data_IF_046026863073
#
_entry.id   IF_046026863073
#
_cell.length_a   1.000
_cell.length_b   1.000
_cell.length_c   1.000
_cell.angle_alpha   90.00
_cell.angle_beta   90.00
_cell.angle_gamma   90.00
#
_symmetry.space_group_name_H-M   'P 1'
#
loop_
_entity.id
_entity.type
_entity.pdbx_description
1 polymer ?
#
# COMPACT_ATOMS: atom_id res chain seq x y z
N UNK A 1 16.91 19.25 -6.44
CA UNK A 1 15.71 19.17 -6.82
C UNK A 1 15.05 20.02 -5.49
N UNK A 2 13.99 20.94 -6.16
CA UNK A 2 12.86 21.88 -5.40
C UNK A 2 11.05 20.90 -5.21
N UNK A 3 10.94 21.10 -4.06
CA UNK A 3 9.83 20.21 -3.01
C UNK A 3 8.95 19.76 -4.14
N UNK A 4 8.17 20.69 -5.45
CA UNK A 4 7.29 21.00 -6.04
C UNK A 4 7.53 20.44 -7.09
N UNK A 5 8.89 20.15 -7.55
CA UNK A 5 9.31 18.75 -8.95
C UNK A 5 9.71 17.21 -8.03
N UNK A 6 9.54 17.46 -6.94
CA UNK A 6 9.60 16.18 -6.11
C UNK A 6 8.41 15.26 -6.01
N UNK A 7 7.51 16.64 -5.44
CA UNK A 7 5.90 15.87 -5.90
C UNK A 7 5.67 15.29 -6.96
N UNK A 8 5.83 16.52 -7.80
CA UNK A 8 5.95 15.72 -9.75
C UNK A 8 6.01 14.78 -9.89
N UNK A 9 7.47 14.65 -9.35
CA UNK A 9 8.08 13.37 -10.03
C UNK A 9 7.53 12.05 -8.76
N UNK A 10 7.36 12.29 -7.69
CA UNK A 10 5.64 11.04 -7.22
C UNK A 10 4.89 10.76 -8.01
N UNK A 11 4.20 11.54 -8.55
CA UNK A 11 2.90 10.95 -9.17
C UNK A 11 3.56 10.65 -10.85
N UNK A 12 4.51 11.46 -11.14
CA UNK A 12 4.51 10.83 -12.48
C UNK A 12 5.28 9.39 -12.96
N UNK A 13 5.69 8.90 -11.44
CA UNK A 13 6.60 8.18 -11.80
C UNK A 13 5.49 6.75 -10.41
N UNK A 14 4.05 7.18 -10.75
CA UNK A 14 3.29 6.22 -9.85
C UNK A 14 3.73 5.60 -8.82
N UNK A 15 4.51 6.71 -7.93
CA UNK A 15 4.68 6.34 -6.24
C UNK A 15 3.54 6.86 -5.09
N UNK A 16 2.72 7.23 -5.70
CA UNK A 16 1.34 7.81 -4.95
C UNK A 16 1.05 6.38 -4.44
N UNK A 17 0.62 5.62 -5.28
CA UNK A 17 -0.31 4.44 -5.40
C UNK A 17 0.32 3.37 -4.10
N UNK A 18 2.14 3.61 -4.14
CA UNK A 18 2.50 2.69 -2.82
C UNK A 18 3.19 3.34 -1.11
N UNK A 19 2.73 4.94 -1.45
CA UNK A 19 3.37 5.76 -0.72
C UNK A 19 2.18 6.76 -0.55
N UNK A 20 1.93 6.98 0.94
CA UNK A 20 0.51 7.63 1.31
C UNK A 20 1.66 9.24 1.07
N UNK A 21 1.23 10.04 -0.17
CA UNK A 21 1.70 11.43 -0.29
C UNK A 21 0.88 11.92 -0.25
N UNK A 22 -0.46 11.73 0.19
CA UNK A 22 -1.90 12.83 0.23
C UNK A 22 -1.67 14.23 0.57
N UNK A 23 -0.50 14.63 1.39
CA UNK A 23 -1.10 16.05 2.31
C UNK A 23 0.35 16.64 1.84
N UNK A 24 0.14 17.73 0.79
CA UNK A 24 1.20 18.39 0.05
C UNK A 24 2.26 19.09 1.78
N UNK A 25 1.86 19.22 3.05
CA UNK A 25 2.20 19.79 4.22
C UNK A 25 3.27 18.28 4.76
N UNK A 26 3.00 17.35 4.66
CA UNK A 26 3.63 16.48 4.82
C UNK A 26 5.05 16.18 4.09
N UNK A 27 5.26 16.30 2.65
CA UNK A 27 6.63 16.74 1.80
C UNK A 27 7.19 18.00 2.80
N UNK A 28 6.48 19.06 2.90
CA UNK A 28 7.02 19.89 3.56
C UNK A 28 8.03 19.40 4.54
N UNK A 29 7.80 19.16 5.80
CA UNK A 29 7.48 18.53 7.12
C UNK A 29 8.82 17.66 6.84
N UNK A 30 8.73 16.43 6.05
CA UNK A 30 9.72 15.55 5.85
C UNK A 30 11.22 16.09 5.29
N UNK A 31 11.21 17.07 4.43
CA UNK A 31 12.07 18.27 3.94
C UNK A 31 13.04 18.83 4.45
N UNK A 32 12.05 19.27 5.80
CA UNK A 32 12.38 20.08 6.88
C UNK A 32 13.17 19.48 8.19
N UNK A 33 12.62 18.54 8.15
CA UNK A 33 13.06 16.85 8.89
C UNK A 33 14.61 16.72 8.34
N UNK A 34 14.60 16.16 6.79
CA UNK A 34 15.64 15.58 6.47
C UNK A 34 16.74 16.86 6.58
N UNK A 35 16.49 18.01 6.34
CA UNK A 35 17.68 19.02 6.12
C UNK A 35 18.23 18.68 7.42
N UNK A 36 17.42 19.10 8.81
CA UNK A 36 17.73 19.35 9.70
C UNK A 36 18.83 18.20 10.19
N UNK A 37 18.30 17.24 10.47
CA UNK A 37 18.76 15.65 10.37
C UNK A 37 20.23 15.45 9.33
N UNK A 38 20.48 16.79 8.53
CA UNK A 38 21.77 16.36 7.87
C UNK A 38 21.44 15.39 6.24
N UNK A 39 20.35 14.92 6.61
CA UNK A 39 20.77 13.79 4.56
C UNK A 39 20.02 14.82 3.81
N UNK A 40 19.82 15.68 3.65
CA UNK A 40 19.52 16.52 2.64
C UNK A 40 20.31 18.01 3.02
N UNK A 41 21.00 18.65 1.71
CA UNK A 41 21.71 19.86 2.05
C UNK A 41 21.04 21.04 0.94
N UNK A 42 20.89 22.35 1.45
CA UNK A 42 20.55 23.35 0.25
C UNK A 42 22.11 23.54 -0.56
N UNK A 43 21.89 22.66 -2.03
CA UNK A 43 22.75 23.18 -3.44
C UNK A 43 22.55 24.85 -3.60
N UNK A 44 21.47 26.05 -3.93
CA UNK A 44 21.60 26.70 -3.87
C UNK A 44 20.09 27.70 -4.26
N UNK A 45 19.77 28.55 -4.47
CA UNK A 45 18.76 29.16 -4.56
C UNK A 45 18.58 29.45 -6.48
N UNK A 46 17.30 28.90 -6.99
CA UNK A 46 17.12 29.21 -8.84
C UNK A 46 16.42 30.63 -8.57
N UNK A 47 17.14 31.36 -8.89
CA UNK A 47 16.25 32.66 -9.57
C UNK A 47 15.62 32.60 -10.51
N UNK A 48 13.71 32.67 -10.26
CA UNK A 48 12.96 32.44 -11.18
C UNK A 48 12.26 33.98 -11.41
N UNK A 49 12.19 33.89 -12.74
CA UNK A 49 11.92 35.69 -12.86
C UNK A 49 10.50 35.79 -12.71
N UNK A 50 10.04 36.79 -11.96
CA UNK A 50 8.52 37.39 -11.61
C UNK A 50 7.90 36.53 -10.11
N UNK A 51 9.19 35.64 -9.91
CA UNK A 51 8.60 34.91 -8.26
C UNK A 51 10.15 34.50 -7.72
N UNK A 52 9.44 34.09 -6.12
CA UNK A 52 10.42 33.96 -5.40
C UNK A 52 11.27 32.93 -5.75
N UNK A 53 12.91 33.04 -5.36
CA UNK A 53 14.08 32.08 -5.36
C UNK A 53 13.45 30.45 -4.66
N UNK A 54 13.55 30.07 -5.60
CA UNK A 54 13.61 28.47 -5.59
C UNK A 54 14.63 27.86 -4.93
N UNK A 55 14.49 27.23 -3.30
CA UNK A 55 15.75 26.01 -2.98
C UNK A 55 15.30 24.75 -3.65
N UNK A 56 16.87 24.57 -3.97
CA UNK A 56 17.49 23.49 -4.24
C UNK A 56 18.02 22.29 -3.52
N UNK A 57 17.40 21.15 -2.84
CA UNK A 57 17.81 20.87 -2.02
C UNK A 57 18.84 19.28 -2.85
N UNK A 58 19.85 18.80 -2.30
CA UNK A 58 20.43 18.06 -2.38
C UNK A 58 20.71 16.61 -1.71
N UNK A 59 21.09 15.45 -1.96
CA UNK A 59 21.18 14.38 -0.57
C UNK A 59 22.62 14.28 -0.51
N UNK A 60 22.85 14.03 0.67
CA UNK A 60 24.16 14.43 1.32
C UNK A 60 24.11 12.77 1.37
N UNK A 61 25.84 12.17 1.83
CA UNK A 61 26.56 11.02 1.90
C UNK A 61 25.66 10.55 3.15
N UNK A 62 25.52 10.97 3.96
CA UNK A 62 24.70 10.67 5.10
C UNK A 62 22.94 10.26 4.41
N UNK A 63 22.29 11.04 4.09
CA UNK A 63 20.92 10.35 3.57
C UNK A 63 21.30 9.05 2.17
N UNK A 64 22.06 9.32 1.66
CA UNK A 64 22.20 7.85 1.11
C UNK A 64 22.50 7.11 1.35
N UNK A 65 23.06 6.82 2.40
CA UNK A 65 23.98 5.26 3.20
C UNK A 65 22.42 5.29 4.08
N UNK A 66 21.71 6.29 4.63
CA UNK A 66 20.61 6.51 5.71
C UNK A 66 19.59 5.50 4.32
N UNK A 67 19.35 5.64 3.73
CA UNK A 67 18.31 5.22 2.06
C UNK A 67 18.73 4.19 2.50
N UNK A 68 19.91 3.35 1.55
CA UNK A 68 20.33 2.22 1.26
C UNK A 68 20.47 1.18 2.41
N UNK A 69 21.07 1.66 3.91
CA UNK A 69 20.56 0.86 4.49
C UNK A 69 18.71 0.85 4.99
N UNK A 70 18.18 1.82 4.94
CA UNK A 70 16.52 1.47 5.04
C UNK A 70 15.79 0.32 3.84
N UNK A 71 16.38 0.24 2.97
CA UNK A 71 15.97 -0.35 1.68
C UNK A 71 16.40 -1.61 2.02
N UNK A 72 17.42 -2.12 2.67
CA UNK A 72 18.09 -3.25 2.89
C UNK A 72 17.22 -3.65 4.26
N UNK A 73 16.69 -3.24 5.06
CA UNK A 73 16.17 -3.11 6.36
C UNK A 73 14.84 -3.88 6.19
N UNK A 74 14.08 -3.04 5.38
CA UNK A 74 12.94 -3.06 4.57
C UNK A 74 12.34 -4.61 3.64
N UNK A 75 13.32 -4.76 2.80
CA UNK A 75 13.55 -6.10 2.11
C UNK A 75 13.87 -7.42 3.42
N UNK A 76 14.24 -7.35 4.12
CA UNK A 76 15.25 -8.14 4.87
C UNK A 76 14.62 -8.58 6.24
N UNK A 77 13.56 -7.75 6.52
CA UNK A 77 12.62 -7.97 7.94
C UNK A 77 11.63 -7.22 8.10
N UNK A 78 10.84 -8.54 7.58
CA UNK A 78 9.40 -7.78 7.49
C UNK A 78 8.68 -6.96 8.58
N UNK A 79 8.26 -6.08 7.98
CA UNK A 79 7.15 -5.22 9.35
C UNK A 79 6.01 -5.67 10.10
N UNK A 80 5.52 -5.27 11.25
CA UNK A 80 4.64 -5.77 11.17
C UNK A 80 3.46 -4.59 10.77
N UNK A 81 2.44 -4.84 9.86
CA UNK A 81 1.65 -4.48 9.11
C UNK A 81 0.36 -4.19 10.10
N UNK A 82 -0.38 -2.97 9.75
CA UNK A 82 -1.53 -2.96 10.35
C UNK A 82 -2.49 -2.31 9.24
N UNK A 83 -2.75 -3.69 8.49
CA UNK A 83 -3.83 -3.40 7.02
C UNK A 83 -5.08 -3.57 7.49
N UNK A 84 -5.66 -2.50 6.75
CA UNK A 84 -7.43 -2.62 7.19
C UNK A 84 -8.37 -3.74 7.24
N UNK A 85 -8.04 -4.11 5.56
CA UNK A 85 -8.68 -5.28 5.19
C UNK A 85 -8.56 -6.79 6.37
N UNK A 86 -7.90 -7.11 6.66
CA UNK A 86 -7.10 -8.10 7.77
C UNK A 86 -8.16 -7.76 8.52
N UNK A 87 -7.70 -6.72 9.35
CA UNK A 87 -8.30 -6.20 10.44
C UNK A 87 -10.00 -5.98 10.72
N UNK A 88 -10.25 -6.00 8.96
CA UNK A 88 -12.08 -5.98 8.66
C UNK A 88 -12.46 -7.30 8.70
N UNK A 89 -11.67 -8.27 8.12
CA UNK A 89 -12.17 -10.00 7.85
C UNK A 89 -11.59 -10.19 9.56
N UNK A 90 -11.09 -9.68 10.17
CA UNK A 90 -10.88 -10.36 11.85
C UNK A 90 -12.35 -10.21 12.45
N UNK A 91 -12.94 -9.24 11.94
CA UNK A 91 -14.62 -8.94 12.87
C UNK A 91 -15.87 -8.90 11.28
N UNK A 92 -15.31 -10.08 10.81
CA UNK A 92 -16.50 -10.32 9.88
C UNK A 92 -17.61 -11.38 10.70
N UNK A 93 -17.84 -11.59 11.95
CA UNK A 93 -18.54 -12.00 12.95
C UNK A 93 -19.62 -11.30 12.92
N UNK A 94 -19.24 -10.10 13.19
CA UNK A 94 -20.35 -8.89 12.90
C UNK A 94 -21.80 -8.22 12.20
N UNK A 95 -21.62 -9.22 11.12
CA UNK A 95 -22.15 -9.28 9.68
C UNK A 95 -22.72 -10.93 9.48
N UNK A 96 -23.65 -11.05 8.84
CA UNK A 96 -24.17 -12.13 8.44
C UNK A 96 -23.69 -12.31 7.36
N UNK A 97 -23.59 -13.92 7.05
CA UNK A 97 -22.87 -14.75 6.09
C UNK A 97 -22.80 -13.86 4.81
N UNK A 98 -24.18 -13.39 4.60
CA UNK A 98 -24.73 -13.34 2.96
C UNK A 98 -24.05 -11.58 3.18
N UNK A 99 -24.12 -10.57 4.02
CA UNK A 99 -23.81 -9.55 3.90
C UNK A 99 -22.05 -9.57 3.18
N UNK A 100 -21.15 -10.19 4.26
CA UNK A 100 -20.04 -10.68 3.35
C UNK A 100 -19.58 -10.85 2.27
N UNK A 101 -20.49 -11.96 2.13
CA UNK A 101 -20.59 -12.42 0.56
C UNK A 101 -20.45 -11.40 -0.42
N UNK A 102 -21.67 -10.56 -0.41
CA UNK A 102 -21.72 -9.53 -1.22
C UNK A 102 -20.86 -8.26 -1.17
N UNK A 103 -20.49 -8.26 0.20
CA UNK A 103 -19.27 -7.11 -0.03
C UNK A 103 -18.13 -7.52 -0.42
N UNK A 104 -17.79 -8.88 -0.05
CA UNK A 104 -16.53 -9.44 -1.10
C UNK A 104 -16.18 -9.76 -2.22
N UNK A 105 -17.76 -9.60 -2.84
CA UNK A 105 -17.80 -9.39 -4.67
C UNK A 105 -17.68 -8.06 -5.02
N UNK A 106 -17.87 -7.03 -3.82
CA UNK A 106 -17.89 -5.49 -4.71
C UNK A 106 -16.42 -5.28 -4.51
N UNK A 107 -15.74 -5.61 -2.95
CA UNK A 107 -14.27 -5.79 -3.38
C UNK A 107 -13.64 -6.39 -4.36
N UNK A 108 -13.67 -7.68 -4.94
CA UNK A 108 -13.61 -8.31 -6.08
C UNK A 108 -13.47 -7.21 -7.34
N UNK A 109 -14.78 -6.69 -7.82
CA UNK A 109 -14.94 -5.63 -8.75
C UNK A 109 -14.13 -4.96 -8.93
N UNK A 110 -13.43 -4.26 -7.44
CA UNK A 110 -12.57 -3.21 -7.03
C UNK A 110 -11.34 -3.57 -8.01
N UNK A 111 -10.57 -4.94 -7.13
CA UNK A 111 -9.18 -5.39 -7.24
C UNK A 111 -9.40 -5.46 -8.83
N UNK A 112 -10.22 -6.18 -9.47
CA UNK A 112 -10.21 -6.65 -10.78
C UNK A 112 -9.52 -5.48 -12.03
N UNK A 113 -10.30 -4.16 -11.32
CA UNK A 113 -10.15 -3.04 -12.03
C UNK A 113 -8.72 -2.69 -11.69
N UNK A 114 -8.22 -2.57 -10.63
CA UNK A 114 -6.87 -2.57 -10.44
C UNK A 114 -5.79 -3.61 -11.32
N UNK A 115 -6.51 -4.91 -11.19
CA UNK A 115 -5.50 -6.09 -12.10
C UNK A 115 -5.37 -5.43 -13.24
N UNK A 116 -6.58 -5.17 -14.56
CA UNK A 116 -6.47 -4.65 -15.31
C UNK A 116 -5.95 -3.31 -15.65
N UNK A 117 -5.47 -2.47 -14.90
CA UNK A 117 -4.40 -1.44 -14.94
C UNK A 117 -3.19 -2.02 -14.35
N UNK A 118 -3.16 -2.48 -13.61
CA UNK A 118 -1.84 -3.52 -13.89
C UNK A 118 -0.89 -3.88 -15.15
N UNK A 119 -1.91 -4.45 -15.66
CA UNK A 119 -1.80 -5.35 -16.81
C UNK A 119 -1.29 -4.81 -17.61
N UNK A 120 -2.18 -3.56 -18.19
CA UNK A 120 -1.56 -2.17 -19.28
C UNK A 120 -0.47 -1.35 -18.70
N UNK A 121 0.15 -1.54 -17.43
CA UNK A 121 1.34 -0.48 -17.62
C UNK A 121 2.51 -2.14 -17.71
N UNK A 122 2.29 -3.38 -17.48
CA UNK A 122 3.04 -4.46 -17.99
C UNK A 122 3.46 -4.00 -19.79
N UNK A 123 2.32 -4.57 -20.89
CA UNK A 123 2.02 -4.28 -21.61
C UNK A 123 2.75 -2.43 -22.51
N UNK A 124 2.58 -1.79 -21.73
CA UNK A 124 3.06 -0.52 -21.99
C UNK A 124 4.59 -0.24 -21.74
N UNK A 125 4.80 -1.16 -20.87
CA UNK A 125 6.31 -1.65 -20.22
C UNK A 125 7.24 -2.26 -20.93
N UNK A 126 6.57 -3.33 -21.19
CA UNK A 126 7.04 -4.46 -22.75
C UNK A 126 7.25 -3.61 -24.05
N UNK A 127 6.59 -3.33 -24.35
CA UNK A 127 6.44 -2.47 -25.88
C UNK A 127 7.30 -1.25 -25.81
N UNK A 128 7.87 -0.86 -24.79
CA UNK A 128 8.97 0.32 -24.17
C UNK A 128 10.45 -0.60 -24.43
N UNK A 129 10.13 -1.73 -24.30
CA UNK A 129 11.84 -2.79 -23.76
C UNK A 129 12.55 -2.43 -22.09
N UNK A 130 11.64 -2.08 -21.46
CA UNK A 130 12.29 -1.77 -20.53
C UNK A 130 12.49 -2.94 -19.35
N UNK A 131 13.18 -2.78 -19.09
CA UNK A 131 14.44 -3.95 -17.87
C UNK A 131 13.38 -4.47 -16.68
N UNK A 132 13.19 -5.65 -16.84
CA UNK A 132 11.89 -6.60 -15.77
C UNK A 132 12.39 -5.30 -14.61
N UNK A 133 13.57 -5.28 -14.02
CA UNK A 133 13.46 -4.66 -12.60
C UNK A 133 13.20 -3.39 -12.18
N UNK A 134 12.28 -2.78 -13.48
CA UNK A 134 11.22 -1.85 -13.27
C UNK A 134 10.05 -2.03 -13.13
N UNK A 135 9.37 -3.23 -13.74
CA UNK A 135 8.23 -3.90 -13.57
C UNK A 135 8.07 -4.84 -12.45
N UNK A 136 8.98 -4.82 -11.93
CA UNK A 136 8.87 -5.87 -10.43
C UNK A 136 7.97 -5.44 -9.54
N UNK A 137 7.77 -4.45 -9.16
CA UNK A 137 6.91 -3.52 -7.88
C UNK A 137 5.42 -3.82 -8.67
N UNK A 138 5.19 -3.63 -9.96
CA UNK A 138 3.80 -4.41 -10.18
C UNK A 138 3.49 -6.02 -10.29
N UNK A 139 4.97 -6.15 -10.51
CA UNK A 139 4.84 -7.91 -10.54
C UNK A 139 3.90 -8.50 -9.22
N UNK A 140 4.97 -8.09 -8.68
CA UNK A 140 4.57 -8.20 -6.89
C UNK A 140 3.27 -7.80 -6.64
N UNK A 141 2.56 -6.65 -7.11
CA UNK A 141 1.36 -6.02 -6.69
C UNK A 141 0.51 -7.50 -7.60
N UNK A 142 0.38 -7.47 -8.22
CA UNK A 142 -0.59 -8.45 -8.66
C UNK A 142 -0.50 -9.61 -8.38
N UNK A 143 0.96 -9.79 -7.93
CA UNK A 143 0.85 -11.12 -7.51
C UNK A 143 -0.31 -11.46 -5.87
N UNK A 144 -0.30 -10.54 -4.93
CA UNK A 144 -0.77 -10.30 -3.99
C UNK A 144 -2.14 -9.86 -4.47
N UNK A 145 -2.39 -9.39 -5.43
CA UNK A 145 -4.39 -9.15 -5.43
C UNK A 145 -4.92 -10.48 -6.02
N UNK A 146 -4.01 -10.80 -7.51
CA UNK A 146 -4.46 -12.26 -7.64
C UNK A 146 -4.93 -13.43 -6.13
N UNK A 147 -4.36 -13.44 -5.59
CA UNK A 147 -3.83 -14.27 -3.99
C UNK A 147 -5.16 -14.21 -3.35
N UNK A 148 -5.48 -12.32 -3.13
CA UNK A 148 -6.84 -12.08 -2.16
C UNK A 148 -8.05 -12.28 -3.19
N UNK A 149 -7.83 -11.90 -4.50
CA UNK A 149 -9.18 -12.19 -5.16
C UNK A 149 -9.73 -13.85 -4.92
N UNK A 150 -8.59 -14.68 -5.13
CA UNK A 150 -8.82 -16.03 -5.27
C UNK A 150 -9.29 -16.35 -3.86
N UNK A 151 -9.03 -15.97 -2.62
CA UNK A 151 -9.03 -16.10 -1.34
C UNK A 151 -10.96 -15.60 -0.98
N UNK A 152 -10.82 -14.32 -1.86
CA UNK A 152 -12.42 -13.96 -1.35
C UNK A 152 -13.46 -15.04 -2.31
N UNK A 153 -13.11 -15.14 -3.13
CA UNK A 153 -14.57 -16.30 -4.35
C UNK A 153 -14.41 -17.58 -3.57
N UNK A 154 -13.14 -18.28 -2.92
CA UNK A 154 -13.58 -19.10 -2.23
C UNK A 154 -13.89 -18.63 -1.36
N UNK A 155 -13.89 -17.94 -0.11
CA UNK A 155 -15.09 -17.65 0.68
C UNK A 155 -16.44 -17.62 0.35
N UNK A 156 -16.84 -16.95 -0.57
CA UNK A 156 -17.53 -16.59 -1.04
C UNK A 156 -18.23 -17.83 -1.66
N UNK A 157 -17.97 -18.77 -1.95
CA UNK A 157 -18.06 -20.00 -2.55
C UNK A 157 -18.73 -21.01 -1.38
N UNK A 158 -17.56 -20.71 -0.37
CA UNK A 158 -18.25 -21.57 1.07
C UNK A 158 -19.23 -20.93 1.83
N UNK A 159 -19.66 -19.64 1.82
CA UNK A 159 -20.78 -19.14 2.18
C UNK A 159 -22.22 -19.83 1.59
N UNK A 160 -21.77 -19.70 0.18
CA UNK A 160 -23.23 -19.94 -0.70
C UNK A 160 -23.36 -21.33 -0.62
N UNK A 161 -22.40 -22.47 -0.77
CA UNK A 161 -23.02 -23.38 -0.48
C UNK A 161 -23.19 -23.92 1.04
N UNK A 162 -23.59 -23.09 1.55
CA UNK A 162 -23.20 -23.18 3.21
C UNK A 162 -22.33 -24.06 4.13
N UNK A 163 -20.98 -24.04 3.51
CA UNK A 163 -20.51 -24.74 4.06
C UNK A 163 -19.60 -23.86 5.56
N UNK A 164 -19.65 -22.48 5.03
CA UNK A 164 -19.03 -21.58 6.29
C UNK A 164 -20.84 -20.14 6.08
N UNK A 165 -20.81 -20.44 7.84
CA UNK A 165 -22.27 -20.16 8.22
C UNK A 165 -21.79 -19.98 9.46
N UNK A 166 -22.35 -18.81 10.11
CA UNK A 166 -22.46 -18.43 11.70
C UNK A 166 -23.73 -17.79 12.03
N UNK A 167 -24.08 -17.67 13.13
CA UNK A 167 -25.14 -16.41 14.25
C UNK A 167 -24.27 -16.28 15.10
N UNK A 168 -24.51 -14.84 15.51
CA UNK A 168 -24.00 -14.32 16.73
C UNK A 168 -24.45 -15.25 18.06
N UNK A 169 -24.98 -15.77 17.64
CA UNK A 169 -26.28 -16.90 19.00
C UNK A 169 -25.01 -18.13 19.05
N UNK A 170 -24.97 -18.68 17.86
CA UNK A 170 -24.07 -19.62 17.96
C UNK A 170 -22.56 -19.45 18.50
N UNK A 171 -22.05 -18.09 18.31
CA UNK A 171 -20.91 -18.17 18.28
C UNK A 171 -20.90 -17.46 19.60
N UNK A 172 -21.98 -17.21 20.44
CA UNK A 172 -21.67 -16.48 21.90
C UNK A 172 -21.56 -17.96 22.61
N UNK A 173 -22.70 -19.09 22.68
CA UNK A 173 -23.07 -20.45 23.28
C UNK A 173 -21.52 -21.12 22.71
N UNK A 174 -21.31 -21.51 21.38
CA UNK A 174 -19.51 -21.48 21.61
C UNK A 174 -18.30 -20.88 22.38
N UNK A 175 -18.29 -19.46 22.40
CA UNK A 175 -17.12 -18.93 23.49
C UNK A 175 -17.55 -19.67 24.99
N UNK A 176 -18.83 -19.75 25.66
CA UNK A 176 -18.99 -19.99 26.85
C UNK A 176 -19.44 -21.46 26.84
N UNK A 177 -19.13 -22.31 25.84
CA UNK A 177 -18.49 -23.88 26.13
C UNK A 177 -17.05 -23.78 26.37
N UNK A 178 -16.02 -23.10 25.16
CA UNK A 178 -15.03 -22.50 25.58
C UNK A 178 -14.36 -22.27 26.81
N UNK A 179 -14.85 -21.42 27.28
CA UNK A 179 -14.31 -20.72 28.92
C UNK A 179 -14.82 -21.91 30.28
N UNK A 180 -15.86 -22.72 29.90
CA UNK A 180 -16.26 -23.99 30.78
C UNK A 180 -15.30 -24.81 31.11
N UNK A 181 -14.45 -25.08 29.28
CA UNK A 181 -13.83 -26.18 29.16
C UNK A 181 -12.20 -25.64 29.79
N UNK A 182 -11.76 -24.56 29.80
CA UNK A 182 -10.69 -24.12 30.46
C UNK A 182 -10.61 -23.63 31.94
N UNK A 183 -11.67 -24.00 32.57
CA UNK A 183 -11.86 -23.60 34.23
C UNK A 183 -11.54 -25.24 34.99
#
# INVERSE_FOLDING_TARGET
MHPYRMQQLIKERGKDEVINVRHRTSIYQTIDRLHRDGAIAIQGKKKNEGRPDLIVYEITDLGRNAAYSWIREMISKPAQEFLEFPAAVSFLAMLTPEDVALLFKQRISALENTLARLHDQFEIGASLGLPRLFLLEAEYQRTVLVAEVEWLQSVIADVQSHKLTWSMEELREKAEQIDNRME
#
